data_IF_718163358509
#
_entry.id   IF_718163358509
#
_cell.length_a   1.000
_cell.length_b   1.000
_cell.length_c   1.000
_cell.angle_alpha   90.00
_cell.angle_beta   90.00
_cell.angle_gamma   90.00
#
_symmetry.space_group_name_H-M   'P 1'
#
loop_
_entity.id
_entity.type
_entity.pdbx_description
1 polymer ?
#
# COMPACT_ATOMS: atom_id res chain seq x y z
N UNK A 1 9.19 19.34 -7.12
CA UNK A 1 7.42 19.84 -7.17
C UNK A 1 6.83 19.14 -8.44
N UNK A 2 7.32 19.26 -9.68
CA UNK A 2 7.01 18.53 -10.79
C UNK A 2 7.71 17.05 -11.02
N UNK A 3 9.10 16.99 -10.59
CA UNK A 3 9.62 16.12 -10.03
C UNK A 3 9.28 14.54 -9.68
N UNK A 4 8.99 15.04 -7.88
CA UNK A 4 8.11 14.65 -7.20
C UNK A 4 6.91 14.07 -7.89
N UNK A 5 5.94 14.89 -8.20
CA UNK A 5 4.74 14.47 -8.66
C UNK A 5 4.60 13.23 -9.87
N UNK A 6 5.85 13.47 -10.79
CA UNK A 6 5.97 12.60 -12.13
C UNK A 6 5.99 11.27 -11.46
N UNK A 7 6.97 11.08 -10.06
CA UNK A 7 8.03 9.82 -9.57
C UNK A 7 6.75 9.35 -8.77
N UNK A 8 6.03 9.84 -8.38
CA UNK A 8 4.47 9.87 -7.26
C UNK A 8 3.84 8.90 -7.80
N UNK A 9 3.28 9.21 -9.22
CA UNK A 9 2.78 8.88 -10.47
C UNK A 9 3.14 7.71 -10.74
N UNK A 10 4.29 7.47 -11.31
CA UNK A 10 5.04 6.10 -11.49
C UNK A 10 4.97 4.99 -10.50
N UNK A 11 5.49 5.59 -9.51
CA UNK A 11 5.30 4.14 -8.65
C UNK A 11 3.71 3.51 -7.76
N UNK A 12 2.92 4.46 -7.97
CA UNK A 12 1.42 4.16 -8.04
C UNK A 12 1.12 3.45 -9.15
N UNK A 13 1.87 3.70 -10.73
CA UNK A 13 1.20 2.52 -11.52
C UNK A 13 2.35 1.82 -11.89
N UNK A 14 2.91 1.29 -11.02
CA UNK A 14 3.76 0.18 -10.54
C UNK A 14 3.08 -0.84 -9.68
N UNK A 15 2.39 -0.35 -8.90
CA UNK A 15 1.58 -1.04 -7.40
C UNK A 15 0.69 -1.51 -8.34
N UNK A 16 -0.45 -0.56 -9.00
CA UNK A 16 -1.71 -1.12 -9.70
C UNK A 16 -1.03 -2.11 -11.15
N UNK A 17 -0.29 -2.11 -11.14
CA UNK A 17 0.41 -3.27 -12.72
C UNK A 17 0.50 -4.25 -11.56
N UNK A 18 1.32 -4.38 -10.81
CA UNK A 18 1.30 -5.56 -9.40
C UNK A 18 0.64 -6.21 -8.56
N UNK A 19 -0.28 -5.29 -8.74
CA UNK A 19 -1.96 -5.81 -8.19
C UNK A 19 -2.61 -6.46 -9.52
N UNK A 20 -3.00 -5.81 -10.66
CA UNK A 20 -3.47 -6.64 -11.48
C UNK A 20 -2.78 -7.97 -11.85
N UNK A 21 -1.60 -7.67 -11.92
CA UNK A 21 -0.91 -9.13 -12.00
C UNK A 21 -0.81 -10.42 -10.83
N UNK A 22 -1.18 -9.71 -10.19
CA UNK A 22 -1.71 -10.45 -8.62
C UNK A 22 -3.09 -11.11 -8.71
N UNK A 23 -3.84 -10.48 -9.16
CA UNK A 23 -5.54 -11.08 -9.64
C UNK A 23 -5.29 -11.80 -11.01
N UNK A 24 -4.36 -11.94 -12.22
CA UNK A 24 -4.33 -12.76 -13.07
C UNK A 24 -3.72 -14.10 -12.37
N UNK A 25 -2.92 -13.89 -11.32
CA UNK A 25 -2.35 -15.42 -10.95
C UNK A 25 -3.35 -15.72 -9.96
N UNK A 26 -3.95 -15.08 -9.53
CA UNK A 26 -4.75 -15.67 -8.69
C UNK A 26 -5.57 -16.34 -9.58
N UNK A 27 -6.27 -15.85 -10.71
CA UNK A 27 -7.37 -16.54 -11.60
C UNK A 27 -6.92 -18.04 -12.14
N UNK A 28 -5.67 -17.69 -12.69
CA UNK A 28 -5.03 -18.64 -13.03
C UNK A 28 -4.62 -20.11 -11.82
N UNK A 29 -4.11 -19.82 -11.29
CA UNK A 29 -4.38 -20.44 -9.75
C UNK A 29 -5.92 -21.36 -9.06
N UNK A 30 -6.45 -20.33 -9.62
CA UNK A 30 -7.94 -20.93 -9.31
C UNK A 30 -8.12 -21.82 -10.10
N UNK A 31 -8.10 -21.89 -11.48
CA UNK A 31 -8.43 -22.41 -12.45
C UNK A 31 -7.73 -23.68 -12.60
N UNK A 32 -6.31 -23.79 -12.12
CA UNK A 32 -5.58 -24.76 -11.90
C UNK A 32 -5.69 -26.13 -10.15
N UNK A 33 -6.57 -25.22 -9.96
CA UNK A 33 -7.09 -25.88 -8.58
C UNK A 33 -5.74 -25.74 -7.59
N UNK A 34 -4.68 -24.26 -7.67
CA UNK A 34 -3.81 -24.17 -6.44
C UNK A 34 -4.78 -23.36 -5.17
N UNK A 35 -4.86 -24.10 -4.44
CA UNK A 35 -5.99 -23.40 -3.18
C UNK A 35 -4.65 -22.54 -2.30
N UNK A 36 -3.43 -22.96 -2.32
CA UNK A 36 -2.44 -22.06 -1.59
C UNK A 36 -2.15 -20.95 -2.50
N UNK A 37 -1.93 -20.69 -3.44
CA UNK A 37 -1.46 -19.44 -4.32
C UNK A 37 -2.58 -18.60 -4.30
N UNK A 38 -4.08 -19.01 -4.03
CA UNK A 38 -5.17 -18.40 -3.97
C UNK A 38 -5.68 -17.51 -2.93
N UNK A 39 -5.11 -18.46 -1.88
CA UNK A 39 -5.79 -17.96 -0.29
C UNK A 39 -4.19 -17.27 -0.26
N UNK A 40 -3.19 -17.00 -0.59
CA UNK A 40 -2.12 -16.30 -0.08
C UNK A 40 -2.36 -14.84 -0.72
N UNK A 41 -2.78 -15.04 -1.93
CA UNK A 41 -2.90 -14.00 -2.94
C UNK A 41 -4.18 -12.90 -2.33
N UNK A 42 -5.22 -13.67 -1.54
CA UNK A 42 -6.13 -13.41 -1.04
C UNK A 42 -5.86 -12.30 0.17
N UNK A 43 -4.78 -12.99 0.89
CA UNK A 43 -4.85 -12.60 2.15
C UNK A 43 -4.00 -11.44 1.86
N UNK A 44 -3.10 -11.97 1.25
CA UNK A 44 -2.14 -10.02 0.66
C UNK A 44 -3.47 -8.76 0.36
N UNK A 45 -4.54 -8.54 -0.25
CA UNK A 45 -5.34 -8.41 -1.20
C UNK A 45 -6.18 -7.75 0.75
N UNK A 46 -6.53 -8.61 1.33
CA UNK A 46 -7.32 -8.15 2.69
C UNK A 46 -6.35 -7.55 3.66
N UNK A 47 -5.03 -7.63 3.62
CA UNK A 47 -4.16 -7.02 4.47
C UNK A 47 -4.64 -5.56 3.68
N UNK A 48 -3.88 -5.75 2.62
CA UNK A 48 -3.53 -4.15 1.49
C UNK A 48 -4.85 -3.38 2.16
N UNK A 49 -5.91 -3.95 1.88
CA UNK A 49 -7.77 -3.13 1.78
C UNK A 49 -7.65 -2.66 3.29
N UNK A 50 -7.09 -3.84 4.62
CA UNK A 50 -7.86 -3.40 6.06
C UNK A 50 -6.67 -2.28 6.07
N UNK A 51 -5.49 -1.95 5.79
CA UNK A 51 -4.27 -0.75 5.67
C UNK A 51 -5.15 0.46 5.14
N UNK A 52 -5.64 0.22 4.19
CA UNK A 52 -6.06 1.75 3.43
C UNK A 52 -7.31 1.82 4.37
N UNK A 53 -7.79 0.90 5.44
CA UNK A 53 -9.63 1.31 5.83
C UNK A 53 -8.89 2.48 6.72
N UNK A 54 -7.70 1.68 7.83
CA UNK A 54 -6.65 2.56 8.96
C UNK A 54 -6.83 3.75 8.72
N UNK A 55 -5.83 4.01 7.10
CA UNK A 55 -5.03 4.87 6.56
C UNK A 55 -6.35 5.86 6.35
N UNK A 56 -7.31 6.01 5.91
CA UNK A 56 -8.35 6.62 5.66
C UNK A 56 -9.50 6.92 6.34
N UNK A 57 -9.30 6.00 7.78
CA UNK A 57 -10.16 6.41 8.75
C UNK A 57 -11.39 6.13 8.01
N UNK A 58 -12.01 4.59 7.21
CA UNK A 58 -13.04 4.82 6.98
C UNK A 58 -13.50 2.90 6.85
N UNK A 59 -14.45 2.53 7.11
CA UNK A 59 -14.47 1.12 7.36
C UNK A 59 -15.12 -0.09 6.22
N UNK A 60 -15.68 1.14 5.18
CA UNK A 60 -16.38 0.86 3.87
C UNK A 60 -15.60 0.75 3.25
N UNK A 61 -13.98 0.68 2.89
CA UNK A 61 -13.59 1.01 1.97
C UNK A 61 -12.77 0.00 1.50
N UNK A 62 -13.03 -0.67 0.35
CA UNK A 62 -12.84 -1.98 -0.37
C UNK A 62 -12.05 -2.21 -1.80
N UNK A 63 -11.58 -2.94 -2.23
CA UNK A 63 -10.54 -2.43 -3.49
C UNK A 63 -11.81 -3.05 -3.87
N UNK A 64 -12.13 -2.87 -5.23
CA UNK A 64 -12.91 -3.03 -6.70
C UNK A 64 -12.05 -3.56 -7.76
N UNK A 65 -11.81 -4.58 -8.39
CA UNK A 65 -10.76 -4.56 -9.49
C UNK A 65 -11.95 -4.65 -10.79
N UNK A 66 -11.52 -3.51 -11.76
CA UNK A 66 -12.12 -3.41 -12.93
C UNK A 66 -11.18 -4.70 -14.05
N UNK A 67 -11.69 -5.35 -14.77
CA UNK A 67 -11.22 -6.42 -15.03
C UNK A 67 -11.02 -6.14 -16.08
N UNK A 68 -12.26 -5.37 -16.86
CA UNK A 68 -12.34 -4.81 -18.48
C UNK A 68 -11.26 -3.89 -18.56
N UNK A 69 -11.15 -2.88 -17.47
CA UNK A 69 -9.96 -1.71 -17.77
C UNK A 69 -8.19 -2.22 -17.19
N UNK A 70 -7.97 -3.36 -16.67
CA UNK A 70 -7.31 -3.91 -15.92
C UNK A 70 -6.75 -2.99 -14.83
N UNK A 71 -7.49 -2.59 -14.21
CA UNK A 71 -7.31 -1.34 -12.89
C UNK A 71 -8.23 -1.76 -11.89
N UNK A 72 -7.64 -0.82 -10.71
CA UNK A 72 -8.23 -1.04 -9.32
C UNK A 72 -8.64 0.28 -8.89
N UNK A 73 -10.23 0.32 -8.67
CA UNK A 73 -11.13 1.47 -7.86
C UNK A 73 -10.93 1.32 -6.31
N UNK A 74 -11.24 2.25 -5.39
CA UNK A 74 -11.44 2.64 -4.03
C UNK A 74 -12.93 2.76 -4.24
N UNK A 75 -13.50 1.70 -3.66
CA UNK A 75 -15.14 1.42 -3.40
C UNK A 75 -15.68 2.53 -2.09
N UNK A 76 -16.47 3.18 -1.69
CA UNK A 76 -16.51 3.36 -0.37
C UNK A 76 -17.96 3.65 -0.01
N UNK A 77 -18.91 3.82 0.63
CA UNK A 77 -20.12 3.74 1.23
C UNK A 77 -20.91 5.11 0.89
N UNK A 78 -21.63 4.76 -0.02
CA UNK A 78 -22.20 6.24 -0.47
C UNK A 78 -21.82 7.48 -1.72
N UNK A 79 -20.30 6.81 -1.88
CA UNK A 79 -19.90 7.10 -2.92
C UNK A 79 -19.40 6.48 -4.03
N UNK A 80 -19.68 7.20 -5.56
CA UNK A 80 -19.09 6.28 -6.69
C UNK A 80 -17.72 5.77 -6.53
N UNK A 81 -17.05 4.57 -7.05
CA UNK A 81 -16.26 3.87 -7.30
C UNK A 81 -14.76 5.30 -7.90
N UNK A 82 -13.72 5.35 -7.09
CA UNK A 82 -13.01 6.26 -7.11
C UNK A 82 -11.21 5.71 -7.33
N UNK A 83 -10.67 6.58 -8.41
CA UNK A 83 -9.42 6.32 -8.52
C UNK A 83 -8.50 6.66 -7.57
N UNK A 84 -7.14 6.02 -7.36
CA UNK A 84 -5.77 6.06 -6.24
C UNK A 84 -5.02 7.32 -6.71
N UNK A 85 -5.41 7.96 -7.72
CA UNK A 85 -4.91 9.41 -8.04
C UNK A 85 -5.90 10.36 -7.82
N UNK A 86 -7.13 10.15 -7.08
CA UNK A 86 -8.19 11.19 -7.13
C UNK A 86 -8.16 11.49 -5.20
N UNK A 87 -7.24 10.79 -4.75
CA UNK A 87 -6.81 10.73 -3.37
C UNK A 87 -6.02 11.83 -3.36
N UNK A 88 -6.33 12.95 -1.73
CA UNK A 88 -5.40 14.25 -1.54
C UNK A 88 -3.94 13.37 -1.29
N UNK A 89 -2.82 14.98 -1.33
CA UNK A 89 -1.73 14.42 -1.84
C UNK A 89 -1.01 13.97 -0.12
N UNK A 90 -1.61 14.12 0.81
CA UNK A 90 -0.98 13.53 2.19
C UNK A 90 -1.29 11.91 1.80
N UNK A 91 -2.72 11.41 1.66
CA UNK A 91 -2.97 10.37 1.14
C UNK A 91 -2.08 9.61 0.57
N UNK A 92 -2.11 10.21 -1.12
CA UNK A 92 -1.03 9.52 -2.23
C UNK A 92 0.72 9.80 -1.26
N UNK A 93 1.04 10.50 -1.06
CA UNK A 93 2.23 10.43 -0.08
C UNK A 93 2.43 9.17 0.64
N UNK A 94 1.37 9.07 1.82
CA UNK A 94 1.46 7.54 2.17
C UNK A 94 1.45 6.05 1.65
N UNK A 95 0.58 6.19 0.65
CA UNK A 95 0.30 5.33 -0.65
C UNK A 95 2.11 4.98 -1.30
N UNK A 96 2.24 6.13 -1.56
CA UNK A 96 3.66 5.77 -2.17
C UNK A 96 4.68 5.75 -1.30
N UNK A 97 5.18 5.90 -0.34
CA UNK A 97 5.72 4.98 1.11
C UNK A 97 5.52 3.44 0.86
N UNK A 98 4.38 3.01 0.99
CA UNK A 98 3.88 1.92 0.93
C UNK A 98 3.93 1.29 -0.11
N UNK A 99 3.35 1.69 -0.97
CA UNK A 99 3.65 0.99 -2.67
C UNK A 99 5.57 0.81 -3.13
N UNK A 100 6.31 1.69 -2.39
CA UNK A 100 7.44 1.34 -2.95
C UNK A 100 7.80 0.90 -1.90
N UNK A 101 7.57 0.06 -0.85
CA UNK A 101 8.35 -0.54 0.28
C UNK A 101 7.70 -2.62 -0.38
N UNK A 102 6.45 -2.13 -0.36
CA UNK A 102 6.12 -3.41 -1.20
C UNK A 102 6.98 -3.64 -2.41
N UNK A 103 7.19 -3.54 -3.40
CA UNK A 103 7.87 -3.64 -4.46
C UNK A 103 9.24 -4.02 -4.16
N UNK A 104 9.45 -3.39 -3.30
CA UNK A 104 11.19 -3.30 -2.80
C UNK A 104 11.10 -4.89 -2.21
N UNK A 105 10.30 -5.12 -1.31
CA UNK A 105 10.59 -6.47 -1.05
C UNK A 105 10.00 -7.59 -1.75
N UNK A 106 9.27 -7.09 -2.54
CA UNK A 106 8.73 -8.20 -3.97
C UNK A 106 9.18 -8.85 -4.70
N UNK A 107 10.77 -8.69 -4.86
CA UNK A 107 11.90 -9.47 -6.06
C UNK A 107 11.33 -9.96 -6.67
N UNK A 108 10.33 -11.23 -6.28
CA UNK A 108 9.70 -12.16 -7.02
C UNK A 108 8.71 -12.21 -8.52
N UNK A 109 8.21 -10.32 -8.25
CA UNK A 109 7.51 -10.12 -9.01
C UNK A 109 8.35 -9.66 -10.22
N UNK A 110 9.66 -8.75 -9.86
CA UNK A 110 10.02 -8.54 -11.25
C UNK A 110 10.96 -9.92 -11.74
N UNK A 111 10.68 -10.97 -11.38
CA UNK A 111 11.87 -12.02 -11.81
C UNK A 111 10.86 -12.98 -12.93
N UNK A 112 9.26 -12.72 -12.46
CA UNK A 112 8.07 -13.38 -12.59
C UNK A 112 8.42 -15.04 -11.39
N UNK A 113 8.54 -14.76 -10.79
CA UNK A 113 8.73 -16.10 -9.81
C UNK A 113 7.61 -16.35 -8.85
N UNK A 114 7.15 -16.81 -7.66
CA UNK A 114 6.09 -16.87 -7.14
C UNK A 114 6.07 -15.88 -6.47
N UNK A 115 4.73 -15.21 -5.50
CA UNK A 115 4.65 -14.15 -4.45
C UNK A 115 5.05 -14.21 -3.08
N UNK A 116 6.59 -14.12 -2.79
CA UNK A 116 6.97 -14.37 -1.51
C UNK A 116 5.88 -13.86 -0.58
N UNK A 117 6.64 -14.06 0.57
CA UNK A 117 5.61 -13.54 2.09
C UNK A 117 6.02 -12.07 2.17
N UNK A 118 5.36 -11.34 3.07
CA UNK A 118 6.37 -10.03 3.05
C UNK A 118 6.98 -10.18 4.81
N UNK A 119 7.58 -11.26 4.55
CA UNK A 119 8.38 -11.67 6.10
C UNK A 119 9.76 -10.91 5.73
N UNK A 120 10.04 -9.93 4.73
CA UNK A 120 11.42 -9.57 4.43
C UNK A 120 12.10 -8.40 5.63
N UNK A 121 12.94 -9.07 6.29
CA UNK A 121 13.86 -8.00 6.77
C UNK A 121 14.58 -6.99 6.53
N UNK A 122 14.81 -5.53 7.14
CA UNK A 122 15.32 -4.73 6.32
C UNK A 122 15.37 -3.54 7.36
N UNK A 123 15.99 -2.29 7.04
CA UNK A 123 15.93 -1.38 7.63
C UNK A 123 15.12 -0.48 6.62
N UNK A 124 14.60 0.78 6.77
CA UNK A 124 14.01 1.95 5.87
C UNK A 124 14.40 2.88 6.94
N UNK A 125 15.03 3.76 6.02
CA UNK A 125 15.51 5.06 6.31
C UNK A 125 14.54 6.66 5.69
N UNK A 126 13.26 7.13 6.51
CA UNK A 126 12.54 8.41 6.15
C UNK A 126 12.94 9.73 6.93
N UNK A 127 13.43 10.68 5.90
CA UNK A 127 13.96 11.67 6.21
C UNK A 127 12.65 12.58 5.89
N UNK A 128 12.40 13.44 7.06
CA UNK A 128 10.69 14.13 7.37
C UNK A 128 9.98 13.54 6.91
N UNK A 129 8.89 12.43 8.11
CA UNK A 129 8.21 11.71 7.58
C UNK A 129 6.64 12.47 7.39
N UNK A 130 6.86 13.69 7.97
CA UNK A 130 5.71 14.70 8.30
C UNK A 130 5.52 15.37 7.18
N UNK A 131 6.57 15.36 5.76
CA UNK A 131 6.45 16.08 5.00
C UNK A 131 5.01 15.63 4.03
N UNK A 132 4.16 16.61 3.50
CA UNK A 132 2.96 17.00 2.81
C UNK A 132 1.83 16.11 4.10
N UNK A 133 2.07 15.56 5.04
CA UNK A 133 1.16 14.74 5.71
C UNK A 133 0.20 15.81 6.66
N UNK A 134 -1.01 15.77 6.61
CA UNK A 134 -2.05 16.27 7.05
C UNK A 134 -1.66 15.93 8.61
N UNK A 135 -2.06 17.00 9.95
CA UNK A 135 -1.88 16.23 11.50
C UNK A 135 -2.38 14.96 11.63
N UNK A 136 -3.65 14.67 11.26
CA UNK A 136 -4.12 13.05 11.53
C UNK A 136 -3.53 12.37 10.85
N UNK A 137 -2.81 12.61 9.47
CA UNK A 137 -2.19 11.15 9.05
C UNK A 137 -0.40 11.28 9.97
N UNK A 138 -0.25 12.53 10.54
CA UNK A 138 1.58 11.98 11.14
C UNK A 138 0.83 11.64 12.03
N UNK A 139 -0.41 11.28 13.10
CA UNK A 139 -0.77 10.85 14.16
C UNK A 139 -0.59 9.10 13.82
N UNK A 140 -0.88 8.99 12.59
CA UNK A 140 -1.04 7.56 12.10
C UNK A 140 -0.14 6.74 11.48
N UNK A 141 0.81 7.84 10.82
CA UNK A 141 1.80 7.18 9.95
C UNK A 141 2.52 5.92 10.22
N UNK A 142 2.96 6.39 11.53
CA UNK A 142 4.67 5.83 12.14
C UNK A 142 4.00 4.13 12.56
N UNK A 143 2.97 4.14 13.53
CA UNK A 143 1.80 3.01 13.97
C UNK A 143 1.19 2.12 12.94
N UNK A 144 1.06 2.65 11.82
CA UNK A 144 0.71 2.03 10.41
C UNK A 144 1.71 0.97 9.91
N UNK A 145 2.78 2.34 9.53
CA UNK A 145 3.81 1.77 9.34
C UNK A 145 4.76 0.27 9.85
N UNK A 146 4.89 0.47 11.37
CA UNK A 146 5.07 -0.54 11.74
C UNK A 146 4.30 -1.13 11.60
N UNK A 147 3.23 -1.39 12.12
CA UNK A 147 2.18 -2.63 12.33
C UNK A 147 1.71 -3.29 10.84
N UNK A 148 1.93 -2.46 9.75
CA UNK A 148 1.64 -2.81 8.30
C UNK A 148 3.35 -4.11 7.91
N UNK A 149 3.97 -3.67 8.30
CA UNK A 149 5.27 -4.10 8.18
C UNK A 149 6.32 -4.43 9.24
N UNK A 150 5.63 -5.48 9.97
CA UNK A 150 6.66 -6.04 11.21
C UNK A 150 7.69 -6.03 11.46
N UNK A 151 8.46 -6.45 10.68
CA UNK A 151 9.85 -7.04 10.49
C UNK A 151 10.83 -6.50 9.61
N UNK A 152 10.51 -4.81 9.53
CA UNK A 152 11.06 -3.70 8.83
C UNK A 152 11.33 -2.20 10.32
N UNK A 153 12.72 -2.62 10.66
CA UNK A 153 13.11 -1.29 11.25
C UNK A 153 12.96 0.11 10.63
N UNK A 154 12.24 0.71 11.20
CA UNK A 154 12.03 1.97 10.48
C UNK A 154 12.76 3.13 11.44
N UNK A 155 13.68 4.12 11.05
CA UNK A 155 15.03 5.27 11.15
C UNK A 155 14.16 6.28 10.51
N UNK A 156 13.71 7.80 11.40
CA UNK A 156 12.60 8.39 10.79
C UNK A 156 13.34 9.91 11.48
N UNK A 157 13.33 10.36 10.74
CA UNK A 157 13.47 12.02 10.94
C UNK A 157 12.49 12.69 11.08
N UNK A 158 11.79 13.44 12.15
CA UNK A 158 10.61 14.56 12.28
C UNK A 158 11.06 15.45 12.72
N UNK A 159 10.19 16.60 12.76
CA UNK A 159 9.64 18.19 13.49
C UNK A 159 8.39 17.90 13.84
N UNK A 160 7.52 16.83 13.67
CA UNK A 160 6.37 17.14 13.97
C UNK A 160 6.22 16.04 15.40
N UNK A 161 5.99 17.01 16.80
CA UNK A 161 5.31 16.73 17.90
C UNK A 161 4.20 15.03 17.71
N UNK A 162 3.19 15.55 16.67
CA UNK A 162 2.27 14.32 16.68
C UNK A 162 2.77 12.94 16.15
N UNK A 163 4.12 12.65 15.32
CA UNK A 163 4.83 11.70 14.88
C UNK A 163 5.48 11.11 16.09
N UNK A 164 6.18 12.25 16.97
CA UNK A 164 7.14 12.33 18.34
C UNK A 164 6.20 11.07 19.02
N UNK A 165 4.79 11.32 19.65
CA UNK A 165 3.41 11.16 20.33
C UNK A 165 2.86 9.73 19.91
N UNK A 166 3.26 9.56 18.74
CA UNK A 166 2.38 8.46 18.59
C UNK A 166 3.12 7.12 18.44
N UNK A 167 4.04 6.73 19.14
CA UNK A 167 4.75 5.56 19.77
C UNK A 167 4.84 5.57 21.07
N UNK A 168 4.10 6.82 21.43
CA UNK A 168 4.44 6.60 23.37
C UNK A 168 3.42 5.90 23.89
N UNK A 169 2.61 4.93 23.06
CA UNK A 169 1.41 4.30 24.00
C UNK A 169 1.74 2.50 23.36
#
# INVERSE_FOLDING_TARGET
TILEFTMHNQVLNILLKYMVHMKTQQSFARNEGDKEIVERIQQWFDRFESALQVLLDEKSIHLEYDYKNYNFKIRQEGREPFEFSELSDGYSSVIYIVSDLILRMDKSWLLGEEISQYNAQGIVLIDELETHLHIELQKKILPFLTKFFPNIQFIVTTHSPYILNSISN
#
